data_IF_955928005529
#
_entry.id   IF_955928005529
#
_cell.length_a   1.000
_cell.length_b   1.000
_cell.length_c   1.000
_cell.angle_alpha   90.00
_cell.angle_beta   90.00
_cell.angle_gamma   90.00
#
_symmetry.space_group_name_H-M   'P 1'
#
loop_
_entity.id
_entity.type
_entity.pdbx_description
1 polymer ?
#
# COMPACT_ATOMS: atom_id res chain seq x y z
N UNK A 1 6.27 -3.16 0.57
CA UNK A 1 5.26 -2.48 0.06
C UNK A 1 5.38 -2.20 -1.16
N UNK A 2 4.30 -2.02 -1.95
CA UNK A 2 4.52 -1.55 -3.42
C UNK A 2 3.53 -0.17 -3.25
N UNK A 3 4.07 1.03 -3.84
CA UNK A 3 3.11 2.26 -3.92
C UNK A 3 3.32 2.81 -5.78
N UNK A 4 2.31 3.06 -6.33
CA UNK A 4 2.40 3.46 -8.04
C UNK A 4 0.61 4.31 -8.33
N UNK A 5 0.90 4.88 -9.19
CA UNK A 5 -0.01 5.54 -9.94
C UNK A 5 -1.56 4.40 -9.70
N UNK A 6 -1.15 3.40 -10.33
CA UNK A 6 -2.22 2.58 -10.86
C UNK A 6 -1.48 1.02 -11.14
N UNK A 7 -2.52 0.18 -10.37
CA UNK A 7 -2.12 -1.46 -10.66
C UNK A 7 -2.91 -2.33 -11.37
N UNK A 8 -2.37 -3.11 -12.37
CA UNK A 8 -3.52 -3.93 -12.90
C UNK A 8 -4.27 -4.91 -12.07
N UNK A 9 -5.65 -5.13 -12.77
CA UNK A 9 -6.97 -5.92 -11.67
C UNK A 9 -5.72 -7.28 -11.26
N UNK A 10 -5.49 -8.11 -12.15
CA UNK A 10 -4.65 -9.23 -11.98
C UNK A 10 -3.86 -9.06 -10.50
N UNK A 11 -2.79 -8.13 -10.93
CA UNK A 11 -2.05 -7.79 -9.87
C UNK A 11 -2.61 -7.34 -8.67
N UNK A 12 -3.33 -6.79 -8.80
CA UNK A 12 -3.87 -5.97 -7.75
C UNK A 12 -4.42 -7.26 -6.88
N UNK A 13 -5.18 -8.25 -7.04
CA UNK A 13 -5.98 -9.35 -6.64
C UNK A 13 -4.94 -10.35 -6.15
N UNK A 14 -4.13 -10.71 -6.85
CA UNK A 14 -3.03 -11.68 -5.91
C UNK A 14 -1.62 -11.00 -5.00
N UNK A 15 -1.43 -9.56 -4.83
CA UNK A 15 -0.87 -8.82 -4.11
C UNK A 15 -2.22 -8.94 -2.44
N UNK A 16 -3.24 -8.78 -2.64
CA UNK A 16 -4.19 -9.25 -1.45
C UNK A 16 -4.25 -10.59 -1.10
N UNK A 17 -4.17 -11.43 -2.00
CA UNK A 17 -4.52 -12.62 -1.63
C UNK A 17 -2.86 -13.34 -1.16
N UNK A 18 -1.57 -12.84 -1.68
CA UNK A 18 -0.86 -13.15 -0.44
C UNK A 18 -0.31 -12.64 0.43
N UNK A 19 -0.66 -10.99 1.15
CA UNK A 19 -0.60 -10.12 1.37
C UNK A 19 0.18 -9.28 1.68
N UNK A 20 0.37 -8.90 0.33
CA UNK A 20 1.62 -7.84 -0.40
C UNK A 20 0.87 -6.49 -0.29
N UNK A 21 0.94 -5.55 0.65
CA UNK A 21 0.42 -4.11 0.56
C UNK A 21 0.88 -3.30 -0.65
N UNK A 22 -0.03 -3.05 -0.96
CA UNK A 22 0.22 -2.24 -2.14
C UNK A 22 -0.56 -0.83 -2.53
N UNK A 23 -0.31 0.50 -2.54
CA UNK A 23 -0.92 2.04 -2.37
C UNK A 23 -1.00 2.26 -3.90
N UNK A 24 -2.05 3.11 -3.97
CA UNK A 24 -2.28 3.43 -5.61
C UNK A 24 -2.61 5.08 -4.72
N UNK A 25 -1.22 5.85 -4.92
CA UNK A 25 -0.95 6.99 -5.08
C UNK A 25 -0.12 8.12 -5.77
N UNK A 26 -1.02 8.57 -7.42
CA UNK A 26 -0.13 8.96 -8.17
C UNK A 26 1.07 10.26 -8.35
N UNK A 27 0.45 10.83 -6.83
CA UNK A 27 1.56 11.90 -6.02
C UNK A 27 2.99 11.36 -6.20
N UNK A 28 2.61 10.40 -5.02
CA UNK A 28 3.81 10.15 -4.55
C UNK A 28 4.58 8.84 -5.19
N UNK A 29 4.10 8.35 -6.05
CA UNK A 29 4.47 7.67 -7.10
C UNK A 29 5.10 8.64 -8.14
N UNK A 30 4.86 9.60 -8.47
CA UNK A 30 5.51 10.89 -9.65
C UNK A 30 6.77 11.16 -8.56
N UNK A 31 6.80 11.38 -7.52
CA UNK A 31 7.38 12.91 -6.78
C UNK A 31 8.44 12.04 -5.98
N UNK A 32 8.56 10.60 -5.31
CA UNK A 32 9.42 9.95 -5.13
C UNK A 32 10.32 9.26 -6.03
N UNK A 33 11.41 9.52 -5.40
CA UNK A 33 12.85 9.22 -6.85
C UNK A 33 13.49 7.51 -6.00
N UNK A 34 14.07 6.94 -6.52
CA UNK A 34 15.34 6.04 -5.75
C UNK A 34 15.98 6.20 -5.18
N UNK A 35 16.31 6.13 -3.87
CA UNK A 35 17.17 6.54 -2.52
C UNK A 35 16.68 7.23 -1.86
N UNK A 36 15.38 7.61 -1.80
CA UNK A 36 14.45 8.43 -0.93
C UNK A 36 13.62 7.64 0.28
N UNK A 37 14.09 7.79 1.32
CA UNK A 37 13.79 7.02 2.69
C UNK A 37 12.10 7.54 2.54
N UNK A 38 10.85 6.83 2.72
CA UNK A 38 9.41 6.65 3.07
C UNK A 38 8.86 6.17 3.71
N UNK A 39 8.48 6.81 4.65
CA UNK A 39 7.30 6.31 5.84
C UNK A 39 6.15 5.70 5.27
N UNK A 40 4.87 4.99 5.63
CA UNK A 40 3.44 4.59 5.34
C UNK A 40 2.92 4.07 6.37
N UNK A 41 1.76 4.83 6.76
CA UNK A 41 1.00 4.74 7.48
C UNK A 41 -0.06 3.77 6.31
N UNK A 42 -0.27 2.51 7.01
CA UNK A 42 -1.36 1.62 6.24
C UNK A 42 -2.84 1.79 6.71
N UNK A 43 -2.90 2.50 8.09
CA UNK A 43 -4.54 2.64 8.38
C UNK A 43 -4.53 4.13 7.96
N UNK A 44 -3.98 4.91 7.72
CA UNK A 44 -4.34 6.02 7.41
C UNK A 44 -4.34 6.24 5.85
N UNK A 45 -3.67 5.58 5.28
CA UNK A 45 -3.04 5.64 3.96
C UNK A 45 -1.99 6.85 3.79
N UNK A 46 -1.63 7.48 4.56
CA UNK A 46 -0.51 8.47 4.63
C UNK A 46 0.70 8.09 4.16
N UNK A 47 1.55 8.61 3.12
CA UNK A 47 2.64 8.60 2.86
C UNK A 47 3.74 9.83 2.84
N UNK A 48 4.91 9.51 4.19
CA UNK A 48 5.74 10.87 4.08
C UNK A 48 7.25 10.48 3.28
N UNK A 49 7.56 11.10 2.38
CA UNK A 49 8.87 11.14 1.74
C UNK A 49 9.52 12.03 2.62
N UNK A 50 10.44 11.21 3.97
CA UNK A 50 11.09 11.59 4.89
C UNK A 50 12.43 12.78 4.19
N UNK A 51 12.89 12.14 2.59
CA UNK A 51 14.13 12.92 2.58
C UNK A 51 13.89 14.20 1.80
N UNK A 52 12.69 14.49 1.51
CA UNK A 52 11.73 15.56 0.89
C UNK A 52 11.25 16.53 2.00
N UNK A 53 10.38 15.76 3.11
CA UNK A 53 9.74 16.14 4.63
C UNK A 53 8.17 16.50 3.14
N UNK A 54 7.61 16.17 2.53
CA UNK A 54 6.24 15.99 1.84
C UNK A 54 5.66 14.76 2.26
N UNK A 55 4.23 14.88 2.26
CA UNK A 55 3.75 13.86 2.48
C UNK A 55 1.91 13.49 1.60
N UNK A 56 1.79 12.47 1.74
CA UNK A 56 0.53 12.24 0.32
C UNK A 56 -0.21 11.77 0.80
N UNK A 57 -1.44 11.41 0.06
CA UNK A 57 -2.94 10.99 0.57
C UNK A 57 -2.85 9.66 -0.16
N UNK A 58 -2.74 8.39 -0.16
CA UNK A 58 -3.11 7.36 -0.81
C UNK A 58 -4.40 7.15 -0.20
N UNK A 59 -5.64 6.38 -1.27
CA UNK A 59 -6.66 5.49 -1.10
C UNK A 59 -6.59 4.86 0.08
N UNK A 60 -7.16 4.71 1.32
CA UNK A 60 -7.52 4.10 2.68
C UNK A 60 -8.05 2.28 1.68
N UNK A 61 -6.95 0.93 1.97
CA UNK A 61 -8.08 -0.06 2.37
C UNK A 61 -9.41 -0.15 2.50
N UNK A 62 -10.18 -0.55 2.45
CA UNK A 62 -11.01 -1.03 3.33
C UNK A 62 -11.28 -1.86 4.52
N UNK A 63 -11.54 -1.92 4.97
CA UNK A 63 -11.24 -2.66 6.61
C UNK A 63 -10.58 -4.06 6.12
N UNK A 64 -11.52 -4.69 5.80
CA UNK A 64 -11.91 -6.12 5.16
C UNK A 64 -10.13 -6.60 4.49
N UNK A 65 -10.06 -5.46 3.68
CA UNK A 65 -8.32 -5.69 2.96
C UNK A 65 -7.42 -5.34 4.35
N UNK A 66 -7.37 -4.17 4.67
CA UNK A 66 -6.75 -4.60 5.85
C UNK A 66 -6.32 -5.59 7.08
N UNK A 67 -7.55 -6.35 7.14
CA UNK A 67 -7.37 -7.06 7.80
C UNK A 67 -7.25 -8.68 7.38
N UNK A 68 -7.20 -8.57 6.19
CA UNK A 68 -6.32 -9.61 4.98
C UNK A 68 -4.90 -9.51 5.26
N UNK A 69 -4.15 -8.23 4.91
CA UNK A 69 -3.21 -7.96 4.54
C UNK A 69 -1.83 -8.04 5.92
N UNK A 70 -3.14 -7.64 6.89
CA UNK A 70 -2.15 -7.81 8.15
C UNK A 70 -2.26 -9.40 8.37
N UNK A 71 -3.20 -10.30 8.41
CA UNK A 71 -3.37 -11.77 8.32
C UNK A 71 -1.92 -12.46 7.51
N UNK A 72 -1.42 -11.61 6.73
CA UNK A 72 -0.79 -12.48 6.09
C UNK A 72 -1.28 -13.47 4.22
N UNK A 73 -2.41 -12.89 4.46
CA UNK A 73 -3.17 -12.94 3.08
C UNK A 73 -3.88 -13.48 3.26
N UNK A 74 -4.90 -13.61 2.09
CA UNK A 74 -6.22 -14.42 2.18
C UNK A 74 -6.69 -15.37 2.78
N UNK A 75 -6.00 -16.54 2.69
CA UNK A 75 -5.69 -17.66 2.95
C UNK A 75 -5.57 -17.75 4.59
N UNK A 76 -4.82 -17.32 5.26
CA UNK A 76 -4.39 -16.70 6.60
C UNK A 76 -5.54 -16.24 7.02
N UNK A 77 -6.40 -15.07 6.40
CA UNK A 77 -7.63 -14.48 7.14
C UNK A 77 -8.66 -15.36 6.94
N UNK A 78 -8.85 -16.46 6.63
CA UNK A 78 -9.90 -17.16 6.48
C UNK A 78 -9.80 -18.93 7.39
N UNK A 79 -8.77 -18.59 7.75
CA UNK A 79 -8.26 -19.61 8.95
C UNK A 79 -8.44 -18.96 10.85
N UNK A 80 -9.50 -20.07 11.23
CA UNK A 80 -9.83 -19.75 12.57
C UNK A 80 -8.51 -19.83 13.63
#
# INVERSE_FOLDING_TARGET
CVIASTFARIFYRNAINIGLAILECDEAAKDIDNGNEVEVDFDTGVITNVTKGCTYKAEPFPEFIKDIINKGGLLNSLKK
#
